data_IF_438973617490
#
_entry.id   IF_438973617490
#
_cell.length_a   1.000
_cell.length_b   1.000
_cell.length_c   1.000
_cell.angle_alpha   90.00
_cell.angle_beta   90.00
_cell.angle_gamma   90.00
#
_symmetry.space_group_name_H-M   'P 1'
#
loop_
_entity.id
_entity.type
_entity.pdbx_description
1 polymer ?
#
# COMPACT_ATOMS: atom_id res chain seq x y z
N UNK A 1 20.73 37.53 15.99
CA UNK A 1 19.34 36.56 15.75
C UNK A 1 19.38 36.38 14.20
N UNK A 2 19.18 34.96 14.06
CA UNK A 2 19.47 34.34 12.32
C UNK A 2 17.64 34.25 12.63
N UNK A 3 17.02 34.95 11.63
CA UNK A 3 15.78 35.36 11.32
C UNK A 3 15.58 34.11 10.63
N UNK A 4 15.60 32.92 10.87
CA UNK A 4 15.35 31.15 10.35
C UNK A 4 14.46 31.78 9.51
N UNK A 5 14.04 31.40 8.12
CA UNK A 5 13.41 31.71 7.14
C UNK A 5 12.69 30.74 7.10
N UNK A 6 11.33 31.19 7.65
CA UNK A 6 9.91 29.86 7.91
C UNK A 6 9.55 29.23 7.06
N UNK A 7 9.28 30.57 5.73
CA UNK A 7 9.11 29.83 4.62
C UNK A 7 10.08 28.75 3.87
N UNK A 8 11.10 29.05 4.06
CA UNK A 8 12.65 27.80 3.45
C UNK A 8 12.35 27.05 4.38
N UNK A 9 11.75 26.63 5.47
CA UNK A 9 12.17 25.46 6.35
C UNK A 9 10.61 24.98 5.85
N UNK A 10 9.57 25.50 5.91
CA UNK A 10 8.18 24.82 5.63
C UNK A 10 8.80 24.48 4.46
N UNK A 11 8.81 24.75 3.25
CA UNK A 11 9.27 23.96 1.77
C UNK A 11 10.11 22.89 2.09
N UNK A 12 11.06 22.92 2.91
CA UNK A 12 11.82 22.04 2.46
C UNK A 12 10.70 20.57 3.65
N UNK A 13 10.35 21.05 4.73
CA UNK A 13 9.44 20.32 5.45
C UNK A 13 8.18 19.38 4.39
N UNK A 14 7.56 20.40 3.33
CA UNK A 14 6.72 19.54 2.56
C UNK A 14 7.34 19.14 1.30
N UNK A 15 8.56 18.81 1.12
CA UNK A 15 9.34 18.15 0.16
C UNK A 15 9.70 16.70 1.47
N UNK A 16 10.29 17.02 2.45
CA UNK A 16 10.45 15.59 3.25
C UNK A 16 8.85 14.96 3.08
N UNK A 17 7.70 15.12 3.88
CA UNK A 17 6.50 15.10 3.64
C UNK A 17 6.10 14.17 2.47
N UNK A 18 6.26 14.58 1.35
CA UNK A 18 6.46 14.11 -0.04
C UNK A 18 6.72 13.24 -0.08
N UNK A 19 8.41 13.19 0.08
CA UNK A 19 9.10 12.31 0.03
C UNK A 19 8.56 10.88 0.77
N UNK A 20 8.56 10.79 2.07
CA UNK A 20 7.45 10.10 2.65
C UNK A 20 6.69 9.29 2.53
N UNK A 21 5.59 10.36 1.47
CA UNK A 21 4.39 9.84 1.46
C UNK A 21 4.66 9.26 -0.26
N UNK A 22 5.79 9.46 -0.60
CA UNK A 22 6.22 8.61 -1.78
C UNK A 22 6.43 7.24 -1.56
N UNK A 23 7.32 7.20 -0.86
CA UNK A 23 7.96 5.99 -0.46
C UNK A 23 7.18 4.76 0.49
N UNK A 24 5.93 5.57 1.14
CA UNK A 24 5.04 5.09 1.80
C UNK A 24 3.78 4.05 0.80
N UNK A 25 3.93 4.86 -0.20
CA UNK A 25 3.27 4.81 -1.50
C UNK A 25 3.51 3.44 -2.35
N UNK A 26 4.91 2.94 -2.61
CA UNK A 26 5.55 2.21 -3.46
C UNK A 26 5.40 1.12 -2.47
N UNK A 27 5.74 1.11 -0.69
CA UNK A 27 5.79 -0.03 0.27
C UNK A 27 4.20 -0.38 0.15
N UNK A 28 3.75 0.32 -0.01
CA UNK A 28 2.38 -0.21 -0.14
C UNK A 28 2.19 -1.18 -1.34
N UNK A 29 2.52 -0.68 -2.34
CA UNK A 29 1.93 -1.10 -4.02
C UNK A 29 3.21 -2.57 -3.93
N UNK A 30 3.94 -2.71 -3.42
CA UNK A 30 4.98 -3.92 -3.40
C UNK A 30 4.18 -4.81 -2.32
N UNK A 31 3.65 -4.59 -1.10
CA UNK A 31 3.02 -5.37 -0.08
C UNK A 31 1.78 -5.72 -0.80
N UNK A 32 1.35 -5.18 -1.68
CA UNK A 32 0.18 -5.80 -2.55
C UNK A 32 0.26 -6.61 -3.74
N UNK A 33 1.54 -6.55 -3.99
CA UNK A 33 2.39 -7.17 -5.39
C UNK A 33 2.73 -8.64 -4.84
N UNK A 34 3.58 -8.42 -3.88
CA UNK A 34 4.08 -9.85 -2.94
C UNK A 34 2.69 -10.76 -2.49
N UNK A 35 1.60 -9.93 -2.48
CA UNK A 35 0.93 -11.30 -2.18
C UNK A 35 -0.31 -11.33 -3.06
N UNK A 36 -0.44 -10.56 -4.17
CA UNK A 36 -1.54 -11.21 -5.53
C UNK A 36 -0.71 -12.68 -6.12
N UNK A 37 0.86 -12.52 -5.53
CA UNK A 37 2.00 -13.08 -5.95
C UNK A 37 1.52 -14.86 -5.22
N UNK A 38 1.31 -14.06 -4.03
CA UNK A 38 1.24 -15.36 -2.98
C UNK A 38 -0.47 -15.92 -3.13
N UNK A 39 -1.39 -15.11 -3.90
CA UNK A 39 -2.53 -16.14 -4.07
C UNK A 39 -2.65 -16.80 -5.12
N UNK A 40 -1.98 -16.08 -6.36
CA UNK A 40 -1.77 -17.04 -7.44
C UNK A 40 -0.87 -18.21 -7.37
N UNK A 41 -0.08 -18.10 -6.42
CA UNK A 41 0.66 -19.77 -5.90
C UNK A 41 -0.22 -20.82 -5.30
N UNK A 42 -1.13 -19.93 -4.34
CA UNK A 42 -2.02 -21.01 -3.45
C UNK A 42 -3.08 -21.35 -4.55
N UNK A 43 -3.64 -20.68 -5.37
CA UNK A 43 -4.45 -21.07 -6.38
C UNK A 43 -4.20 -22.31 -7.24
N UNK A 44 -3.18 -21.92 -7.66
CA UNK A 44 -2.07 -23.09 -8.29
C UNK A 44 -1.77 -24.14 -7.67
N UNK A 45 -1.17 -24.29 -6.52
CA UNK A 45 -1.01 -25.35 -5.41
C UNK A 45 -1.97 -26.18 -4.94
N UNK A 46 -2.95 -25.46 -4.69
CA UNK A 46 -4.19 -26.12 -4.26
C UNK A 46 -5.63 -26.72 -5.45
N UNK A 47 -5.00 -26.33 -6.41
CA UNK A 47 -5.64 -26.57 -7.71
C UNK A 47 -6.92 -26.22 -7.32
N UNK A 48 -7.33 -25.09 -6.75
CA UNK A 48 -8.56 -24.04 -6.68
C UNK A 48 -9.68 -23.90 -7.76
N UNK A 49 -11.17 -24.25 -8.10
CA UNK A 49 -11.68 -24.02 -8.83
C UNK A 49 -12.06 -22.59 -9.47
N UNK A 50 -13.25 -22.04 -10.52
CA UNK A 50 -12.96 -20.73 -10.77
C UNK A 50 -13.69 -19.91 -9.24
N UNK A 51 -14.29 -20.71 -8.90
CA UNK A 51 -15.36 -20.13 -7.54
C UNK A 51 -14.11 -19.97 -6.62
N UNK A 52 -13.89 -20.88 -6.04
CA UNK A 52 -12.68 -20.68 -5.24
C UNK A 52 -11.71 -19.70 -5.27
N UNK A 53 -11.48 -19.41 -6.42
CA UNK A 53 -10.24 -18.25 -6.49
C UNK A 53 -11.01 -17.10 -6.72
N UNK A 54 -12.17 -16.87 -7.65
CA UNK A 54 -12.83 -15.65 -7.31
C UNK A 54 -13.47 -15.30 -5.85
N UNK A 55 -13.58 -16.36 -5.01
CA UNK A 55 -14.09 -16.02 -3.14
C UNK A 55 -12.65 -16.13 -2.55
N UNK A 56 -11.57 -16.44 -2.86
CA UNK A 56 -10.32 -16.12 -2.27
C UNK A 56 -9.77 -14.57 -2.56
N UNK A 57 -9.82 -13.98 -4.01
CA UNK A 57 -9.68 -12.83 -4.32
C UNK A 57 -10.70 -11.52 -4.10
N UNK A 58 -11.72 -12.14 -3.66
CA UNK A 58 -12.90 -11.08 -2.95
C UNK A 58 -12.58 -10.93 -2.16
N UNK A 59 -11.94 -11.82 -1.37
CA UNK A 59 -11.96 -11.61 0.34
C UNK A 59 -10.49 -10.62 0.71
N UNK A 60 -9.87 -10.94 -0.20
CA UNK A 60 -8.45 -10.02 -0.18
C UNK A 60 -8.87 -8.64 -1.11
N UNK A 61 -9.39 -8.67 -1.79
CA UNK A 61 -9.37 -7.56 -2.22
C UNK A 61 -10.95 -6.54 -0.88
N UNK A 62 -11.31 -7.70 -0.20
CA UNK A 62 -11.89 -6.96 1.41
C UNK A 62 -11.06 -6.71 1.96
N UNK A 63 -10.32 -7.38 2.39
CA UNK A 63 -8.89 -7.06 3.20
C UNK A 63 -8.28 -5.43 2.83
N UNK A 64 -7.95 -5.58 1.83
CA UNK A 64 -7.74 -4.25 0.91
C UNK A 64 -7.91 -3.12 1.19
N UNK A 65 -9.67 -3.03 1.16
CA UNK A 65 -10.27 -1.73 1.14
C UNK A 65 -10.16 -1.70 2.45
N UNK A 66 -10.31 -2.59 3.79
CA UNK A 66 -10.93 -2.43 4.66
C UNK A 66 -9.35 -1.42 5.71
N UNK A 67 -8.01 -2.38 5.23
CA UNK A 67 -6.61 -1.71 5.29
C UNK A 67 -6.80 -0.14 4.66
N UNK A 68 -7.68 0.67 3.69
CA UNK A 68 -6.89 1.20 3.11
C UNK A 68 -8.15 2.77 3.86
N UNK A 69 -9.12 2.04 4.68
CA UNK A 69 -10.25 2.97 5.60
C UNK A 69 -9.76 2.57 7.00
N UNK A 70 -8.88 1.90 7.33
CA UNK A 70 -7.94 1.80 8.76
C UNK A 70 -7.24 3.44 8.95
N UNK A 71 -6.91 3.83 7.98
CA UNK A 71 -5.96 5.33 7.92
C UNK A 71 -6.60 5.91 8.75
N UNK A 72 -6.46 6.65 9.87
CA UNK A 72 -6.91 7.70 10.54
C UNK A 72 -5.88 8.75 10.95
#
# INVERSE_FOLDING_TARGET
>A
MKHLDVDSENDALNVLVAAVRNDERKDRARAVADRLTAIACCIRRQELNGVESAELIRREAERYRDESQELH
#
